data_IF_356295540068
#
_entry.id   IF_356295540068
#
_cell.length_a   1.000
_cell.length_b   1.000
_cell.length_c   1.000
_cell.angle_alpha   90.00
_cell.angle_beta   90.00
_cell.angle_gamma   90.00
#
_symmetry.space_group_name_H-M   'P 1'
#
loop_
_entity.id
_entity.type
_entity.pdbx_description
1 polymer ?
#
# COMPACT_ATOMS: atom_id res chain seq x y z
N UNK A 1 13.88 18.84 -12.18
CA UNK A 1 13.63 17.86 -11.26
C UNK A 1 12.30 18.20 -10.08
N UNK A 2 11.26 17.81 -9.74
CA UNK A 2 10.67 17.83 -8.63
C UNK A 2 11.29 17.91 -7.36
N UNK A 3 10.93 18.78 -6.30
CA UNK A 3 11.87 18.86 -4.99
C UNK A 3 10.69 18.16 -4.51
N UNK A 4 11.71 17.50 -3.26
CA UNK A 4 10.99 16.27 -2.26
C UNK A 4 10.17 17.37 -1.52
N UNK A 5 9.62 17.33 -1.32
CA UNK A 5 9.03 17.61 0.29
C UNK A 5 8.43 16.89 1.07
N UNK A 6 8.48 17.04 2.75
CA UNK A 6 8.26 16.17 3.71
C UNK A 6 6.91 16.73 4.19
N UNK A 7 6.03 16.09 4.00
CA UNK A 7 4.90 16.61 5.34
C UNK A 7 4.44 15.58 6.29
N UNK A 8 4.78 15.82 7.49
CA UNK A 8 4.41 14.67 8.18
C UNK A 8 5.75 13.48 7.62
N UNK A 9 5.39 12.50 7.86
CA UNK A 9 5.73 11.06 6.97
C UNK A 9 5.66 11.06 6.10
N UNK A 10 5.32 11.90 4.83
CA UNK A 10 4.60 11.67 3.66
C UNK A 10 5.81 12.09 3.03
N UNK A 11 6.91 11.53 1.68
CA UNK A 11 7.25 12.04 1.05
C UNK A 11 6.48 12.73 -0.44
N UNK A 12 6.46 13.89 -0.31
CA UNK A 12 5.96 14.66 -1.70
C UNK A 12 6.10 14.91 -2.93
N UNK A 13 6.21 14.42 -3.96
CA UNK A 13 6.60 15.26 -4.91
C UNK A 13 5.51 15.56 -6.57
N UNK A 14 5.87 16.41 -7.00
CA UNK A 14 4.65 16.44 -8.04
C UNK A 14 5.26 17.17 -9.27
N UNK A 15 4.49 17.26 -10.11
CA UNK A 15 4.75 18.52 -11.77
C UNK A 15 3.69 19.35 -11.47
N UNK A 16 4.14 20.25 -12.36
CA UNK A 16 3.06 21.62 -12.13
C UNK A 16 2.21 22.05 -12.28
N UNK A 17 1.56 20.59 -13.24
CA UNK A 17 0.30 20.58 -13.44
C UNK A 17 -0.02 18.65 -13.84
N UNK A 18 -0.28 18.45 -12.24
CA UNK A 18 -0.12 17.24 -12.04
C UNK A 18 -1.21 16.45 -12.86
N UNK A 19 -1.81 15.57 -13.58
CA UNK A 19 -2.89 14.95 -14.01
C UNK A 19 -3.81 13.78 -13.21
N UNK A 20 -3.32 13.47 -11.73
CA UNK A 20 -3.51 12.63 -11.07
C UNK A 20 -2.23 12.72 -9.66
N UNK A 21 -3.02 11.92 -8.23
CA UNK A 21 -2.04 11.58 -7.27
C UNK A 21 -1.89 9.88 -6.93
N UNK A 22 -0.89 9.28 -6.94
CA UNK A 22 -0.51 8.31 -6.51
C UNK A 22 -0.16 8.15 -5.18
N UNK A 23 -0.85 7.87 -4.47
CA UNK A 23 -0.43 7.22 -2.91
C UNK A 23 0.20 5.67 -2.67
N UNK A 24 1.56 5.82 -2.28
CA UNK A 24 2.44 4.47 -1.97
C UNK A 24 3.10 4.42 -0.65
N UNK A 25 2.26 2.71 -0.20
CA UNK A 25 2.45 2.35 0.33
C UNK A 25 3.60 1.40 0.46
N UNK A 26 4.91 0.74 1.03
CA UNK A 26 5.75 0.15 0.73
C UNK A 26 5.34 -0.83 1.72
N UNK A 27 6.58 -2.02 1.57
CA UNK A 27 6.77 -3.11 2.31
C UNK A 27 7.46 -3.08 3.61
N UNK A 28 7.61 -3.80 4.67
CA UNK A 28 7.71 -3.64 5.72
C UNK A 28 8.69 -3.60 5.72
N UNK A 29 9.90 -4.45 5.39
CA UNK A 29 11.52 -3.42 5.74
C UNK A 29 12.09 -2.63 4.82
N UNK A 30 11.45 -1.94 3.56
CA UNK A 30 11.73 -0.90 2.68
C UNK A 30 10.98 0.55 2.57
N UNK A 31 10.17 0.08 3.97
CA UNK A 31 9.39 1.76 3.94
C UNK A 31 9.75 2.67 4.68
N UNK A 32 10.74 2.36 5.45
CA UNK A 32 11.31 3.76 6.47
C UNK A 32 12.10 4.76 5.57
N UNK A 33 12.21 4.96 4.27
CA UNK A 33 12.95 5.74 3.04
C UNK A 33 12.01 5.29 1.63
N UNK A 34 10.62 5.54 1.39
CA UNK A 34 9.85 4.75 0.54
C UNK A 34 10.83 6.05 -0.88
N UNK A 35 11.18 7.38 -0.47
CA UNK A 35 11.42 8.16 -1.69
C UNK A 35 12.87 7.56 -2.08
N UNK A 36 13.51 6.56 -1.66
CA UNK A 36 14.79 6.12 -2.11
C UNK A 36 14.47 4.78 -2.61
N UNK A 37 13.69 4.06 -1.56
CA UNK A 37 13.46 2.72 -2.04
C UNK A 37 12.91 2.70 -3.37
N UNK A 38 12.07 3.39 -3.65
CA UNK A 38 10.68 3.31 -5.16
C UNK A 38 10.98 3.90 -6.04
N UNK A 39 12.53 5.05 -5.99
CA UNK A 39 13.09 6.01 -6.62
C UNK A 39 12.54 6.05 -8.28
N UNK A 40 12.83 4.92 -8.68
CA UNK A 40 12.87 4.25 -10.50
C UNK A 40 11.40 4.66 -10.23
N UNK A 41 10.12 3.91 -9.90
CA UNK A 41 8.64 4.10 -9.90
C UNK A 41 8.70 5.40 -9.69
N UNK A 42 8.77 6.28 -8.46
CA UNK A 42 8.47 7.67 -8.20
C UNK A 42 8.86 8.43 -9.64
N UNK A 43 9.86 8.20 -10.01
CA UNK A 43 10.65 9.07 -11.26
C UNK A 43 9.79 8.71 -12.39
N UNK A 44 9.61 7.63 -12.51
CA UNK A 44 9.10 7.26 -13.98
C UNK A 44 7.26 7.81 -14.05
N UNK A 45 6.44 7.82 -12.50
CA UNK A 45 5.35 8.49 -12.56
C UNK A 45 5.33 9.85 -12.62
N UNK A 46 6.24 10.57 -11.80
CA UNK A 46 6.22 12.34 -12.13
C UNK A 46 6.79 12.24 -13.92
N UNK A 47 7.10 11.74 -14.57
CA UNK A 47 7.42 11.58 -15.75
C UNK A 47 6.10 11.46 -16.76
N UNK A 48 5.06 10.96 -16.28
CA UNK A 48 4.13 10.84 -16.74
C UNK A 48 2.92 11.70 -16.45
N UNK A 49 3.59 13.07 -15.72
CA UNK A 49 2.45 13.88 -14.51
C UNK A 49 1.58 13.49 -13.55
N UNK A 50 1.94 12.35 -12.88
CA UNK A 50 1.38 12.29 -11.68
C UNK A 50 2.09 12.86 -10.77
N UNK A 51 1.43 13.30 -9.44
CA UNK A 51 2.00 13.72 -7.87
C UNK A 51 2.01 12.16 -7.19
N UNK A 52 2.70 12.32 -6.82
CA UNK A 52 3.57 11.07 -5.84
C UNK A 52 3.97 11.47 -4.58
N UNK A 53 2.89 10.96 -3.59
CA UNK A 53 2.93 10.75 -2.14
C UNK A 53 3.41 9.52 -1.54
N UNK A 54 4.48 8.94 -0.94
CA UNK A 54 5.06 7.84 -0.46
C UNK A 54 5.14 8.05 0.93
N UNK A 55 4.27 7.03 1.76
CA UNK A 55 4.23 7.19 3.16
C UNK A 55 5.48 6.57 3.78
N UNK A 56 6.44 6.75 4.66
CA UNK A 56 7.50 6.27 5.41
C UNK A 56 7.28 6.07 6.39
N UNK A 57 7.34 4.62 7.54
CA UNK A 57 6.49 4.15 8.14
C UNK A 57 7.76 3.19 8.90
N UNK A 58 7.71 2.69 10.21
CA UNK A 58 8.02 1.62 11.01
C UNK A 58 6.88 0.42 11.36
N UNK A 59 6.70 -0.80 10.61
CA UNK A 59 6.03 -1.21 10.79
C UNK A 59 6.19 -2.37 12.32
N UNK A 60 4.71 -2.24 12.48
CA UNK A 60 4.40 -2.87 14.34
C UNK A 60 3.09 -3.75 13.70
N UNK A 61 2.82 -4.38 15.20
CA UNK A 61 1.47 -5.56 15.57
C UNK A 61 0.34 -5.08 14.84
N UNK A 62 0.20 -3.29 15.27
CA UNK A 62 -1.41 -3.59 14.70
C UNK A 62 -1.06 -2.68 13.52
N UNK A 63 -1.78 -3.26 12.68
CA UNK A 63 -1.81 -2.94 10.87
C UNK A 63 -2.92 -2.07 11.19
N UNK A 64 -4.01 -1.86 11.75
CA UNK A 64 -5.47 -1.36 11.57
C UNK A 64 -4.93 0.29 12.18
N UNK A 65 -4.51 0.17 13.24
CA UNK A 65 -3.78 1.41 13.75
C UNK A 65 -2.65 2.33 12.67
N UNK A 66 -1.47 1.54 12.13
CA UNK A 66 -0.81 1.88 10.65
C UNK A 66 -1.76 2.42 9.81
N UNK A 67 -2.76 1.50 9.16
CA UNK A 67 -3.74 2.14 8.19
C UNK A 67 -4.60 3.15 8.42
N UNK A 68 -4.54 3.56 9.11
CA UNK A 68 -5.79 5.04 10.35
C UNK A 68 -4.82 6.10 10.11
N UNK A 69 -2.97 5.47 10.61
CA UNK A 69 -2.19 6.67 10.61
C UNK A 69 -2.07 6.96 9.05
N UNK A 70 -1.79 6.11 8.30
CA UNK A 70 -1.07 5.99 6.31
C UNK A 70 -2.52 7.06 6.13
N UNK A 71 -4.04 6.83 5.89
CA UNK A 71 -5.02 7.64 5.74
C UNK A 71 -4.90 9.03 6.44
N UNK A 72 -4.76 9.32 7.80
CA UNK A 72 -4.08 10.25 8.05
C UNK A 72 -3.64 11.22 7.29
N UNK A 73 -2.57 10.95 7.26
CA UNK A 73 -1.65 11.50 6.41
C UNK A 73 -1.39 11.94 4.94
N UNK A 74 -2.02 11.13 4.49
CA UNK A 74 -2.17 11.20 2.85
C UNK A 74 -3.22 12.35 2.90
N UNK A 75 -4.19 12.30 3.57
CA UNK A 75 -5.32 13.22 3.71
C UNK A 75 -4.47 14.68 3.82
N UNK A 76 -4.27 14.57 4.75
CA UNK A 76 -3.06 16.18 5.10
C UNK A 76 -2.35 16.64 3.72
N UNK A 77 -1.45 15.50 3.34
CA UNK A 77 -0.50 15.66 2.27
C UNK A 77 -1.37 15.94 0.90
N UNK A 78 -2.45 15.41 0.49
CA UNK A 78 -3.36 15.43 -0.21
C UNK A 78 -3.92 17.33 -0.15
N UNK A 79 -4.14 18.03 1.33
CA UNK A 79 -4.67 19.11 1.13
C UNK A 79 -3.85 20.22 1.09
N UNK A 80 -2.41 19.88 1.35
CA UNK A 80 -1.50 20.16 1.03
C UNK A 80 -0.84 20.45 -0.29
N UNK A 81 -0.88 19.92 -1.41
CA UNK A 81 -0.88 19.91 -2.66
C UNK A 81 -1.95 20.54 -3.38
N UNK A 82 -3.09 20.11 -3.31
CA UNK A 82 -4.27 20.64 -3.71
C UNK A 82 -4.62 22.49 -3.34
N UNK A 83 -3.89 22.83 -2.50
CA UNK A 83 -3.89 24.11 -1.93
C UNK A 83 -2.56 25.17 -2.65
N UNK A 84 -2.09 24.44 -3.37
CA UNK A 84 -0.93 24.65 -4.65
C UNK A 84 -1.17 24.59 -6.04
N UNK A 85 -1.92 23.69 -6.62
CA UNK A 85 -1.77 22.73 -7.75
C UNK A 85 -3.36 22.83 -8.05
N UNK A 86 -4.53 23.23 -7.61
CA UNK A 86 -5.64 23.31 -7.73
C UNK A 86 -6.23 22.10 -7.21
N UNK A 87 -7.20 21.76 -7.45
CA UNK A 87 -8.21 19.99 -7.11
C UNK A 87 -7.54 18.77 -8.36
N UNK A 88 -7.31 17.80 -7.43
CA UNK A 88 -6.89 16.47 -8.28
C UNK A 88 -7.76 15.39 -8.19
N UNK A 89 -8.72 15.70 -9.76
CA UNK A 89 -9.80 14.97 -9.72
C UNK A 89 -9.43 13.14 -9.12
N UNK A 90 -8.25 13.13 -9.98
CA UNK A 90 -8.14 11.36 -9.68
C UNK A 90 -6.94 11.06 -8.51
N UNK A 91 -6.93 9.94 -7.66
CA UNK A 91 -6.15 9.34 -6.93
C UNK A 91 -6.32 7.64 -7.12
N UNK A 92 -5.27 7.02 -6.83
CA UNK A 92 -4.86 5.71 -7.13
C UNK A 92 -3.90 5.52 -5.96
N UNK A 93 -4.16 4.83 -5.07
CA UNK A 93 -3.53 4.31 -4.15
C UNK A 93 -2.41 2.87 -4.31
N UNK A 94 -1.22 2.79 -4.27
CA UNK A 94 -0.66 1.59 -4.99
C UNK A 94 0.12 1.01 -3.55
N UNK A 95 -0.10 0.11 -3.35
CA UNK A 95 0.58 -0.73 -2.24
C UNK A 95 1.55 -2.01 -2.31
N UNK A 96 2.90 -2.07 -1.99
CA UNK A 96 3.41 -2.95 -2.03
C UNK A 96 3.49 -4.22 -0.70
N UNK A 97 3.50 -5.49 -1.15
CA UNK A 97 3.75 -6.28 -0.03
C UNK A 97 2.55 -5.92 1.48
N UNK A 98 3.06 -5.41 2.51
CA UNK A 98 2.11 -5.27 3.49
C UNK A 98 1.38 -3.64 3.20
N UNK A 99 2.06 -2.71 2.27
CA UNK A 99 1.20 -1.88 2.06
C UNK A 99 0.26 -1.53 1.28
N UNK A 100 -0.15 -3.03 0.76
CA UNK A 100 -1.20 -3.62 0.25
C UNK A 100 -2.38 -3.41 1.09
N UNK A 101 -1.96 -4.56 2.45
CA UNK A 101 -2.92 -5.11 3.63
C UNK A 101 -3.19 -3.27 4.25
N UNK A 102 -2.56 -2.21 4.27
CA UNK A 102 -2.70 -0.98 5.00
C UNK A 102 -3.38 -0.41 4.06
N UNK A 103 -3.50 0.21 2.66
CA UNK A 103 -4.95 0.54 2.25
C UNK A 103 -6.10 -0.27 1.91
N UNK A 104 -5.87 -1.41 1.66
CA UNK A 104 -7.03 -2.35 2.00
C UNK A 104 -8.52 -2.13 3.34
N UNK A 105 -7.19 -1.54 4.21
CA UNK A 105 -7.32 -1.58 5.91
C UNK A 105 -7.82 -0.23 6.45
N UNK A 106 -8.02 0.91 5.19
CA UNK A 106 -8.26 2.26 5.27
C UNK A 106 -9.40 2.38 5.86
N UNK A 107 -9.42 3.70 6.83
CA UNK A 107 -11.13 3.60 7.30
C UNK A 107 -12.17 4.08 6.46
N UNK A 108 -11.74 4.85 5.47
CA UNK A 108 -12.94 5.26 4.09
C UNK A 108 -13.00 3.76 3.40
N UNK A 109 -12.60 2.39 3.71
CA UNK A 109 -13.32 1.56 2.68
C UNK A 109 -12.44 1.58 1.07
N UNK A 110 -11.53 2.03 1.00
CA UNK A 110 -11.14 2.97 -0.48
C UNK A 110 -12.38 3.91 -1.38
N UNK A 111 -13.28 4.23 -0.23
CA UNK A 111 -14.05 5.33 -1.59
C UNK A 111 -13.40 6.55 -1.67
N UNK A 112 -12.31 6.86 -1.22
CA UNK A 112 -11.88 7.67 -1.76
C UNK A 112 -10.02 7.81 -2.63
N UNK A 113 -10.68 6.90 -3.68
CA UNK A 113 -9.47 6.57 -4.43
C UNK A 113 -10.14 5.84 -5.54
N UNK A 114 -9.87 6.28 -6.77
CA UNK A 114 -10.38 5.77 -8.13
C UNK A 114 -10.07 4.18 -8.40
N UNK A 115 -8.68 3.81 -7.22
CA UNK A 115 -8.47 2.13 -7.86
C UNK A 115 -7.14 2.13 -6.98
N UNK A 116 -7.05 0.76 -6.74
CA UNK A 116 -5.55 0.20 -5.63
C UNK A 116 -5.05 -0.38 -6.92
N UNK A 117 -3.70 -0.23 -6.70
CA UNK A 117 -2.57 -1.17 -7.39
C UNK A 117 -2.17 -2.00 -6.54
N UNK A 118 -2.49 -3.31 -6.39
CA UNK A 118 -1.67 -3.98 -5.13
C UNK A 118 -0.52 -5.05 -5.61
N UNK A 119 0.64 -4.53 -5.42
CA UNK A 119 2.05 -5.78 -5.62
C UNK A 119 2.34 -6.29 -4.73
N UNK A 120 2.60 -7.76 -5.33
CA UNK A 120 3.10 -8.82 -4.34
C UNK A 120 2.47 -8.69 -3.36
N UNK A 121 0.75 -8.67 -2.76
CA UNK A 121 0.24 -8.38 -1.55
C UNK A 121 0.28 -9.58 -0.62
N UNK A 122 0.54 -9.36 0.46
CA UNK A 122 1.09 -10.67 1.38
C UNK A 122 0.25 -10.36 2.74
N UNK A 123 -0.07 -11.18 3.56
CA UNK A 123 -1.37 -11.67 4.71
C UNK A 123 -0.68 -12.30 5.44
N UNK A 124 0.75 -12.70 6.15
CA UNK A 124 1.11 -14.00 6.76
C UNK A 124 0.29 -13.57 8.55
N UNK A 125 0.80 -14.70 8.85
CA UNK A 125 1.05 -14.96 10.55
C UNK A 125 1.95 -13.96 10.87
N UNK A 126 1.98 -13.08 12.33
CA UNK A 126 3.43 -12.72 12.33
C UNK A 126 4.04 -13.57 12.70
N UNK A 127 4.40 -15.18 12.96
CA UNK A 127 5.17 -15.91 13.38
C UNK A 127 5.68 -16.58 11.90
N UNK A 128 5.19 -15.93 10.90
CA UNK A 128 5.53 -16.45 9.37
C UNK A 128 6.66 -15.45 9.00
N UNK A 129 6.17 -14.24 9.41
CA UNK A 129 6.54 -12.54 8.95
C UNK A 129 7.69 -11.91 9.76
N UNK A 130 8.00 -12.43 10.92
CA UNK A 130 9.33 -12.24 12.26
C UNK A 130 10.27 -13.40 12.31
N UNK A 131 11.44 -13.45 11.75
CA UNK A 131 12.06 -14.69 12.15
C UNK A 131 12.68 -14.91 13.92
N UNK A 132 12.32 -15.91 14.19
CA UNK A 132 12.51 -16.49 15.79
C UNK A 132 11.51 -15.48 16.93
N UNK A 133 10.41 -15.10 15.97
CA UNK A 133 9.61 -14.30 16.48
C UNK A 133 8.72 -15.65 18.00
N UNK A 134 8.25 -16.77 17.74
CA UNK A 134 8.19 -17.87 18.31
C UNK A 134 9.12 -18.26 19.37
N UNK A 135 10.09 -17.87 19.32
CA UNK A 135 10.79 -18.31 20.52
C UNK A 135 11.27 -16.95 21.41
N UNK A 136 10.53 -15.44 20.79
CA UNK A 136 11.17 -14.65 21.82
C UNK A 136 9.67 -14.38 22.74
N UNK A 137 8.32 -14.75 22.29
CA UNK A 137 7.01 -14.33 22.71
C UNK A 137 7.31 -15.58 23.80
N UNK A 138 7.68 -16.75 23.53
CA UNK A 138 7.49 -17.43 24.68
C UNK A 138 8.60 -17.12 25.89
N UNK A 139 9.89 -16.35 25.93
CA UNK A 139 10.31 -15.45 26.75
C UNK A 139 9.94 -14.46 27.31
N UNK A 140 9.15 -13.44 26.46
CA UNK A 140 9.18 -12.28 26.93
C UNK A 140 7.47 -11.78 27.26
N UNK A 141 6.47 -12.99 26.99
CA UNK A 141 5.19 -12.93 26.69
C UNK A 141 4.17 -11.92 26.40
N UNK A 142 4.92 -11.09 24.78
CA UNK A 142 3.88 -10.11 24.58
C UNK A 142 3.33 -10.64 23.11
N UNK A 143 2.73 -9.71 22.46
CA UNK A 143 1.72 -10.27 21.08
C UNK A 143 2.90 -10.68 20.34
N UNK A 144 2.00 -12.09 20.16
CA UNK A 144 2.77 -12.79 18.79
C UNK A 144 1.84 -12.92 17.60
N UNK A 145 0.88 -12.34 17.12
CA UNK A 145 -0.33 -12.02 15.89
C UNK A 145 -0.27 -9.87 15.71
N UNK A 146 -0.29 -10.57 14.83
CA UNK A 146 -0.92 -9.31 13.93
C UNK A 146 -2.07 -8.82 14.22
N UNK A 147 -2.78 -7.49 14.04
CA UNK A 147 -3.63 -7.37 14.74
C UNK A 147 -4.56 -6.33 13.21
N UNK A 148 -5.79 -6.68 12.47
CA UNK A 148 -5.99 -8.12 12.43
C UNK A 148 -5.48 -8.95 11.93
N UNK A 149 -5.68 -10.15 11.75
CA UNK A 149 -5.04 -11.70 11.95
C UNK A 149 -5.09 -11.50 10.29
N UNK A 150 -4.45 -12.70 9.75
CA UNK A 150 -5.10 -13.11 8.32
C UNK A 150 -6.39 -12.97 8.09
N UNK A 151 -7.02 -13.44 9.26
CA UNK A 151 -8.26 -14.15 8.85
C UNK A 151 -9.10 -13.21 8.53
N UNK A 152 -8.90 -12.51 9.49
CA UNK A 152 -9.63 -10.97 9.96
C UNK A 152 -9.64 -10.09 9.01
N UNK A 153 -8.30 -9.84 8.41
CA UNK A 153 -8.75 -9.22 7.68
C UNK A 153 -9.09 -9.58 6.58
N UNK A 154 -9.31 -10.50 5.74
CA UNK A 154 -9.50 -10.69 4.06
C UNK A 154 -11.43 -10.82 4.92
N UNK A 155 -11.78 -10.89 5.99
CA UNK A 155 -13.46 -10.55 6.33
C UNK A 155 -13.56 -9.12 6.11
N UNK A 156 -12.86 -8.44 7.05
CA UNK A 156 -12.68 -7.16 7.24
C UNK A 156 -12.87 -6.35 5.30
N UNK A 157 -12.41 -7.32 4.25
CA UNK A 157 -12.13 -6.56 3.34
C UNK A 157 -13.34 -6.84 2.26
N UNK A 158 -13.53 -8.24 2.77
CA UNK A 158 -14.90 -8.47 2.38
C UNK A 158 -16.13 -8.12 2.56
N UNK A 159 -16.28 -7.49 3.63
CA UNK A 159 -17.24 -6.91 4.08
C UNK A 159 -17.29 -5.06 4.29
N UNK A 160 -16.34 -4.80 4.39
CA UNK A 160 -16.07 -2.77 4.68
C UNK A 160 -15.26 -2.38 3.43
N UNK A 161 -14.37 -2.94 2.55
CA UNK A 161 -13.64 -2.40 1.52
C UNK A 161 -14.96 -2.20 0.08
N UNK A 162 -14.91 -1.01 -0.25
CA UNK A 162 -15.76 -0.77 -1.23
C UNK A 162 -15.18 -0.26 -2.57
N UNK A 163 -14.08 -0.20 -2.59
CA UNK A 163 -13.17 0.09 -4.06
C UNK A 163 -13.36 -0.95 -5.12
N UNK A 164 -14.07 -0.74 -6.09
CA UNK A 164 -14.28 -2.02 -7.18
C UNK A 164 -13.29 -2.26 -8.25
N UNK A 165 -12.76 -1.03 -8.58
CA UNK A 165 -11.24 -1.28 -9.30
C UNK A 165 -9.92 -1.20 -9.38
N UNK A 166 -9.34 -2.80 -8.59
CA UNK A 166 -8.30 -3.13 -8.40
C UNK A 166 -7.36 -4.31 -9.09
N UNK A 167 -6.35 -3.36 -9.23
CA UNK A 167 -5.28 -4.25 -10.25
C UNK A 167 -4.02 -5.22 -9.35
N UNK A 168 -4.52 -6.37 -9.09
CA UNK A 168 -3.01 -7.01 -8.19
C UNK A 168 -2.03 -7.87 -9.50
N UNK A 169 -0.90 -7.12 -9.10
CA UNK A 169 0.37 -7.96 -9.64
C UNK A 169 1.04 -8.76 -9.16
N UNK A 170 1.13 -9.90 -9.49
CA UNK A 170 1.89 -10.88 -8.89
C UNK A 170 3.63 -11.10 -10.18
N UNK A 171 4.40 -11.21 -9.46
CA UNK A 171 5.51 -12.13 -9.89
C UNK A 171 5.29 -13.41 -10.04
N UNK A 172 5.76 -13.93 -11.31
CA UNK A 172 6.21 -15.35 -11.43
C UNK A 172 6.97 -16.23 -10.62
N UNK A 173 7.62 -15.58 -9.70
CA UNK A 173 8.64 -15.81 -8.78
C UNK A 173 8.44 -15.83 -7.81
N UNK A 174 7.40 -14.78 -7.10
CA UNK A 174 7.12 -14.69 -5.73
C UNK A 174 6.40 -15.80 -5.40
N UNK A 175 7.11 -16.54 -4.26
CA UNK A 175 6.60 -17.22 -3.38
C UNK A 175 5.54 -16.85 -2.13
N UNK A 176 6.19 -15.60 -1.58
CA UNK A 176 5.37 -15.17 -1.05
C UNK A 176 4.08 -14.06 -1.03
N UNK A 177 3.87 -14.43 -2.44
CA UNK A 177 2.53 -13.73 -2.90
C UNK A 177 0.67 -14.27 -2.69
N UNK A 178 0.04 -13.77 -2.06
CA UNK A 178 -0.92 -14.02 -2.15
C UNK A 178 -2.31 -13.17 -2.64
N UNK A 179 -1.86 -12.84 -3.58
CA UNK A 179 -2.97 -11.94 -4.70
C UNK A 179 -3.89 -13.03 -4.88
N UNK A 180 -3.39 -14.07 -5.11
CA UNK A 180 -4.76 -15.14 -5.26
C UNK A 180 -6.10 -15.12 -4.42
N UNK A 181 -5.30 -15.40 -3.09
CA UNK A 181 -6.20 -15.43 -2.18
C UNK A 181 -6.78 -14.00 -1.84
N UNK A 182 -6.30 -12.45 -2.19
CA UNK A 182 -6.96 -11.46 -2.24
C UNK A 182 -7.94 -11.32 -3.13
N UNK A 183 -7.62 -11.89 -4.58
CA UNK A 183 -8.78 -11.87 -5.43
C UNK A 183 -10.02 -12.68 -5.65
N UNK A 184 -9.82 -13.69 -4.68
CA UNK A 184 -11.31 -14.35 -4.10
C UNK A 184 -11.63 -13.81 -3.26
N UNK A 185 -11.28 -13.12 -2.13
CA UNK A 185 -11.77 -12.19 -1.33
C UNK A 185 -12.67 -10.94 -1.75
N UNK A 186 -11.86 -10.53 -2.91
CA UNK A 186 -12.50 -9.11 -3.63
C UNK A 186 -13.59 -9.47 -4.36
N UNK A 187 -13.53 -10.74 -5.18
CA UNK A 187 -14.90 -11.31 -5.93
C UNK A 187 -15.91 -12.03 -5.29
N UNK A 188 -16.11 -11.60 -4.24
CA UNK A 188 -16.80 -12.17 -2.78
C UNK A 188 -18.12 -10.76 -3.02
N UNK A 189 -17.37 -9.76 -3.28
CA UNK A 189 -18.01 -8.44 -3.19
C UNK A 189 -18.93 -8.04 -3.86
N UNK A 190 -20.08 -7.54 -4.39
CA UNK A 190 -20.96 -7.32 -5.51
C UNK A 190 -20.47 -6.05 -5.95
N UNK A 191 -20.13 -6.31 -7.61
CA UNK A 191 -20.08 -5.53 -8.97
C UNK A 191 -18.55 -5.30 -9.00
N UNK A 192 -17.57 -6.65 -8.44
CA UNK A 192 -16.29 -6.09 -8.32
C UNK A 192 -15.66 -6.16 -9.13
N UNK A 193 -14.85 -5.56 -9.85
CA UNK A 193 -13.95 -5.23 -11.59
C UNK A 193 -12.27 -5.85 -11.00
N UNK A 194 -12.20 -6.43 -9.92
CA UNK A 194 -10.52 -6.82 -9.86
C UNK A 194 -10.19 -7.49 -11.13
N UNK A 195 -8.80 -7.35 -10.79
CA UNK A 195 -8.08 -8.17 -12.15
C UNK A 195 -6.43 -8.22 -11.75
N UNK A 196 -5.94 -9.82 -12.04
CA UNK A 196 -4.80 -10.15 -11.22
C UNK A 196 -4.32 -9.99 -12.78
N UNK A 197 -3.04 -9.33 -12.50
CA UNK A 197 -2.09 -9.24 -13.59
C UNK A 197 -0.56 -10.52 -13.23
N UNK A 198 -0.34 -11.24 -13.77
CA UNK A 198 1.20 -11.42 -13.94
C UNK A 198 2.27 -11.58 -14.58
N UNK A 199 3.19 -10.85 -14.11
CA UNK A 199 4.39 -10.44 -15.16
C UNK A 199 5.83 -11.52 -14.33
N UNK A 200 6.52 -11.03 -15.45
CA UNK A 200 7.78 -11.83 -15.12
C UNK A 200 8.65 -10.61 -14.98
N UNK A 201 9.52 -11.36 -13.78
CA UNK A 201 10.85 -10.68 -13.49
C UNK A 201 12.08 -10.54 -14.50
N UNK A 202 12.28 -9.75 -15.60
CA UNK A 202 13.44 -10.00 -16.38
C UNK A 202 14.59 -9.28 -15.67
N UNK A 203 15.24 -9.67 -14.58
CA UNK A 203 16.64 -9.27 -14.19
C UNK A 203 17.50 -9.42 -15.12
N UNK A 204 17.59 -7.91 -15.84
CA UNK A 204 18.30 -7.74 -16.92
C UNK A 204 20.20 -7.55 -15.81
N UNK A 205 21.06 -8.46 -15.88
CA UNK A 205 22.38 -7.91 -15.38
C UNK A 205 22.78 -6.74 -16.54
N UNK A 206 22.90 -5.98 -15.82
CA UNK A 206 23.89 -5.08 -16.00
C UNK A 206 24.61 -4.10 -15.28
#
# INVERSE_FOLDING_TARGET
>A
MSTIRRISDVFCQWPSRPIGLIEIIGGSYISIRPEVTYKRLISRLLQRNFAVHSWGYIPNFDHQIQANQAWKQFRLSRKFLEKRVGIIPKSIRLGHSLGCKLHLLSPDGGRNCNGLVAISFNNFKAAQSIPMLKKMSQRLNFQTEFSPSPFETLNLITEHYEQINNLLIKFKNDALDQNNLLLKSLKERHSDKSELMQLMVIISLQ
#
